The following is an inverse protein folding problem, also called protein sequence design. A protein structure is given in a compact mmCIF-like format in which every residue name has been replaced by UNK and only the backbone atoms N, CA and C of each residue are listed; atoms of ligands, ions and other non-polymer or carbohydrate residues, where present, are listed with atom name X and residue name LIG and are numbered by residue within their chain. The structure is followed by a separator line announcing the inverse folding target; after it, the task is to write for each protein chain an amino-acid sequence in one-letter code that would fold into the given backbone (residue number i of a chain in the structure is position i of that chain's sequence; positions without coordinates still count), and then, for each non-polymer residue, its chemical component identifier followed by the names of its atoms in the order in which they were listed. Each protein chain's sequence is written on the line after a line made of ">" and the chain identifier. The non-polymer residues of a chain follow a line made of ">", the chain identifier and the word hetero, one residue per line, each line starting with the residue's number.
data_IF_854615776976
#
_entry.id   IF_854615776976
#
_cell.length_a   1.000
_cell.length_b   1.000
_cell.length_c   1.000
_cell.angle_alpha   90.00
_cell.angle_beta   90.00
_cell.angle_gamma   90.00
#
_symmetry.space_group_name_H-M   'P 1'
#
loop_
_entity.id
_entity.type
_entity.pdbx_description
1 polymer ?
#
# COMPACT_ATOMS: atom_id res chain seq x y z
N UNK A 1 5.18 38.38 -10.10
CA UNK A 1 5.00 37.29 -10.92
C UNK A 1 4.01 36.42 -9.99
N UNK A 2 2.85 36.11 -10.87
CA UNK A 2 1.77 35.25 -10.03
C UNK A 2 2.33 34.10 -10.50
N UNK A 3 3.46 33.21 -9.89
CA UNK A 3 3.06 31.66 -9.86
C UNK A 3 1.89 31.15 -9.95
N UNK A 4 1.01 31.14 -11.21
CA UNK A 4 0.42 29.94 -11.33
C UNK A 4 0.45 28.26 -10.55
N UNK A 5 -0.80 27.98 -9.71
CA UNK A 5 -0.78 27.06 -9.29
C UNK A 5 -0.58 25.48 -10.13
N UNK A 6 0.29 25.12 -10.48
CA UNK A 6 0.18 23.89 -11.52
C UNK A 6 -1.11 23.47 -11.27
N UNK A 7 -1.35 22.85 -12.90
CA UNK A 7 -2.14 22.54 -13.40
C UNK A 7 -1.99 20.46 -13.07
N UNK A 8 -2.62 19.72 -11.89
CA UNK A 8 -2.60 18.82 -11.47
C UNK A 8 -3.94 17.66 -12.02
N UNK A 9 -3.22 17.01 -13.07
CA UNK A 9 -3.67 15.94 -13.17
C UNK A 9 -4.06 14.61 -12.62
N UNK A 10 -4.82 14.08 -11.78
CA UNK A 10 -4.62 13.10 -10.40
C UNK A 10 -5.21 12.04 -11.53
N UNK A 11 -4.54 10.87 -11.42
CA UNK A 11 -4.25 9.27 -11.83
C UNK A 11 -5.35 8.34 -10.28
N UNK A 12 -6.02 7.70 -10.76
CA UNK A 12 -6.83 6.82 -9.87
C UNK A 12 -7.73 5.54 -10.29
N UNK A 13 -7.67 5.38 -11.73
CA UNK A 13 -8.25 4.08 -12.50
C UNK A 13 -7.36 3.11 -12.13
N UNK A 14 -8.10 2.13 -11.26
CA UNK A 14 -7.23 1.09 -11.25
C UNK A 14 -6.31 0.01 -12.30
N UNK A 15 -7.37 0.13 -13.30
CA UNK A 15 -6.21 -0.28 -14.89
C UNK A 15 -4.79 0.48 -14.71
N UNK A 16 -4.87 1.96 -15.16
CA UNK A 16 -3.71 3.35 -15.43
C UNK A 16 -3.22 2.54 -14.29
N UNK A 17 -3.33 2.81 -13.03
CA UNK A 17 -2.37 2.41 -11.72
C UNK A 17 -1.93 1.13 -11.69
N UNK A 18 -2.58 0.00 -11.99
CA UNK A 18 -1.90 -1.13 -12.22
C UNK A 18 -0.89 -1.15 -13.53
N UNK A 19 -1.36 -0.53 -14.16
CA UNK A 19 0.02 -0.15 -15.34
C UNK A 19 1.43 0.81 -14.77
N UNK A 20 1.09 1.79 -13.85
CA UNK A 20 2.18 2.50 -13.87
C UNK A 20 2.83 1.58 -12.35
N UNK A 21 2.36 1.41 -11.59
CA UNK A 21 2.89 0.04 -10.87
C UNK A 21 3.08 -1.26 -11.08
N UNK A 22 4.55 -1.20 -11.56
CA UNK A 22 5.49 -1.87 -12.73
C UNK A 22 4.66 -3.29 -12.35
N UNK A 23 4.02 -4.51 -13.27
CA UNK A 23 3.54 -5.52 -12.53
C UNK A 23 4.75 -6.67 -11.98
N UNK A 24 5.36 -6.74 -11.06
CA UNK A 24 6.61 -7.57 -10.90
C UNK A 24 6.25 -9.02 -10.79
N UNK A 25 6.50 -9.73 -11.89
CA UNK A 25 5.95 -11.03 -11.38
C UNK A 25 5.84 -12.17 -10.36
N UNK A 26 7.34 -11.55 -9.30
CA UNK A 26 7.63 -12.59 -8.54
C UNK A 26 6.93 -12.86 -7.28
N UNK A 27 5.88 -11.67 -6.85
CA UNK A 27 4.28 -12.50 -6.42
C UNK A 27 3.63 -13.21 -6.50
N UNK A 28 4.11 -13.60 -7.75
CA UNK A 28 2.98 -14.62 -8.21
C UNK A 28 3.53 -15.83 -8.23
N UNK A 29 4.58 -16.51 -7.56
CA UNK A 29 5.01 -18.06 -7.80
C UNK A 29 5.86 -19.03 -6.75
N UNK A 30 5.41 -18.72 -5.40
CA UNK A 30 5.79 -19.09 -4.19
C UNK A 30 4.53 -18.86 -2.98
N UNK A 31 3.55 -18.24 -2.83
CA UNK A 31 2.63 -17.86 -1.87
C UNK A 31 1.99 -19.01 -1.91
N UNK A 32 1.74 -20.13 -2.53
CA UNK A 32 0.93 -21.11 -2.39
C UNK A 32 1.07 -22.21 -0.93
N UNK A 33 0.72 -21.65 -0.27
CA UNK A 33 0.59 -22.11 1.06
C UNK A 33 1.31 -21.46 2.08
N UNK A 34 0.75 -19.83 2.47
CA UNK A 34 0.39 -19.38 3.99
C UNK A 34 -0.73 -18.83 4.12
N UNK A 35 -0.96 -19.99 5.69
CA UNK A 35 -2.37 -19.67 6.19
C UNK A 35 -2.89 -18.44 6.32
N UNK A 36 -2.09 -17.26 6.58
CA UNK A 36 -2.24 -15.71 6.57
C UNK A 36 -2.90 -15.41 4.81
N UNK A 37 -2.21 -15.46 3.84
CA UNK A 37 -3.12 -15.98 2.07
C UNK A 37 -4.61 -15.92 2.12
N UNK A 38 -4.56 -17.28 2.73
CA UNK A 38 -6.29 -17.44 2.56
C UNK A 38 -7.00 -17.30 3.66
N UNK A 39 -6.48 -16.41 4.92
CA UNK A 39 -7.13 -15.91 6.07
C UNK A 39 -7.77 -14.44 5.10
N UNK A 40 -6.83 -13.55 4.45
CA UNK A 40 -6.97 -12.49 3.95
C UNK A 40 -7.42 -12.53 2.65
N UNK A 41 -7.72 -13.87 2.14
CA UNK A 41 -8.34 -13.95 0.52
C UNK A 41 -9.76 -14.31 0.93
N UNK A 42 -10.07 -15.01 2.53
CA UNK A 42 -11.18 -15.15 2.71
C UNK A 42 -11.79 -13.73 3.42
N UNK A 43 -11.54 -13.15 4.19
CA UNK A 43 -11.82 -11.80 4.44
C UNK A 43 -12.23 -10.75 3.40
N UNK A 44 -11.27 -11.23 2.50
CA UNK A 44 -11.47 -10.17 1.26
C UNK A 44 -12.71 -10.51 0.19
N UNK A 45 -12.40 -11.72 0.30
CA UNK A 45 -13.67 -12.38 -0.95
C UNK A 45 -14.91 -11.80 -0.80
N UNK A 46 -15.61 -11.16 0.46
CA UNK A 46 -16.54 -10.76 0.46
C UNK A 46 -16.91 -9.63 -0.22
N UNK A 47 -15.75 -8.60 -0.44
CA UNK A 47 -15.92 -7.26 -1.21
C UNK A 47 -15.82 -7.03 -2.73
N UNK A 48 -16.98 -7.87 -3.43
CA UNK A 48 -16.78 -8.03 -4.83
C UNK A 48 -16.89 -6.21 -5.39
N UNK A 49 -16.79 -5.60 -4.44
CA UNK A 49 -16.99 -3.88 -5.01
C UNK A 49 -16.47 -3.13 -4.07
N UNK A 50 -15.20 -2.98 -3.51
CA UNK A 50 -14.17 -2.40 -3.18
C UNK A 50 -12.92 -3.09 -1.89
N UNK A 51 -11.97 -2.28 -1.41
CA UNK A 51 -10.71 -2.80 -0.32
C UNK A 51 -11.52 -3.60 0.82
N UNK A 52 -10.87 -4.23 0.80
CA UNK A 52 -11.41 -5.32 1.98
C UNK A 52 -12.04 -4.33 3.42
N UNK A 53 -12.96 -4.33 4.22
CA UNK A 53 -13.01 -3.53 5.03
C UNK A 53 -12.65 -4.08 6.23
N UNK A 54 -12.40 -3.48 7.52
CA UNK A 54 -12.19 -3.57 9.14
C UNK A 54 -11.06 -4.61 9.37
N UNK A 55 -10.08 -4.72 8.49
CA UNK A 55 -9.17 -5.35 8.71
C UNK A 55 -8.11 -4.99 10.10
N UNK A 56 -8.57 -5.31 11.06
CA UNK A 56 -7.74 -4.76 12.45
C UNK A 56 -6.45 -6.00 12.47
N UNK A 57 -5.11 -5.91 11.76
CA UNK A 57 -4.53 -6.69 11.62
C UNK A 57 -2.70 -5.98 11.75
N UNK A 58 -2.34 -6.56 12.40
CA UNK A 58 -0.46 -6.10 12.26
C UNK A 58 0.04 -7.79 12.10
N UNK A 59 0.73 -7.51 11.08
CA UNK A 59 1.73 -9.56 10.30
C UNK A 59 2.44 -9.57 11.61
N UNK A 60 2.18 -10.69 12.19
CA UNK A 60 2.54 -11.61 12.81
C UNK A 60 3.98 -11.01 13.34
N UNK A 61 5.01 -11.02 14.08
CA UNK A 61 6.80 -10.60 14.16
C UNK A 61 6.64 -8.95 13.37
N UNK A 62 5.94 -8.60 13.07
CA UNK A 62 6.21 -7.25 12.68
C UNK A 62 5.31 -6.01 13.67
N UNK A 63 5.86 -4.83 13.51
CA UNK A 63 4.75 -3.36 14.22
C UNK A 63 4.68 -2.57 13.48
N UNK A 64 5.06 -2.40 12.08
CA UNK A 64 4.56 -2.03 10.99
C UNK A 64 3.67 -2.18 9.85
N UNK A 65 3.89 -3.74 9.76
CA UNK A 65 3.04 -4.33 8.43
C UNK A 65 1.53 -4.32 9.05
N UNK A 66 0.42 -3.27 8.65
CA UNK A 66 -1.11 -3.49 8.58
C UNK A 66 -1.22 -2.03 8.40
N UNK A 67 -2.85 -1.43 9.22
CA UNK A 67 -3.73 -0.60 9.12
C UNK A 67 -2.90 0.28 10.14
N UNK A 68 -1.84 0.98 10.24
CA UNK A 68 -1.42 1.84 11.20
C UNK A 68 -0.54 1.20 11.60
N UNK A 69 0.37 0.53 12.98
CA UNK A 69 1.44 0.74 13.42
C UNK A 69 1.10 0.23 14.58
N UNK A 70 1.64 -0.58 15.75
CA UNK A 70 1.72 -0.91 16.98
C UNK A 70 3.53 -0.84 17.37
N UNK A 71 3.63 -0.14 16.93
CA UNK A 71 5.47 0.58 17.50
C UNK A 71 5.36 1.88 18.05
N UNK A 72 5.97 1.61 19.37
CA UNK A 72 6.75 2.17 20.35
C UNK A 72 7.07 3.73 20.02
N UNK A 73 7.97 3.20 19.06
CA UNK A 73 8.62 4.69 18.13
C UNK A 73 9.23 4.07 16.73
N UNK A 74 9.73 4.99 16.38
CA UNK A 74 10.31 5.19 15.05
C UNK A 74 11.55 3.62 15.08
N UNK A 75 11.93 3.64 15.93
CA UNK A 75 13.09 2.42 15.94
C UNK A 75 12.78 1.25 17.13
N UNK A 76 11.49 1.12 16.82
CA UNK A 76 10.45 -0.44 17.62
C UNK A 76 10.10 -1.32 16.30
N UNK A 77 11.26 -2.05 15.88
CA UNK A 77 10.61 -3.00 14.95
C UNK A 77 10.47 -4.38 15.35
N UNK A 78 9.92 -5.63 14.63
CA UNK A 78 9.99 -6.68 14.99
C UNK A 78 10.66 -7.44 14.54
N UNK A 79 10.57 -9.00 14.50
CA UNK A 79 11.74 -10.10 14.46
C UNK A 79 12.12 -9.99 12.64
N UNK A 80 11.05 -9.55 12.03
CA UNK A 80 10.87 -9.75 10.60
C UNK A 80 11.54 -8.26 10.44
N UNK A 81 12.59 -7.48 10.19
CA UNK A 81 13.38 -6.96 10.72
C UNK A 81 13.39 -6.11 9.36
N UNK A 82 13.92 -6.42 8.16
CA UNK A 82 13.98 -5.83 6.83
C UNK A 82 12.76 -5.69 6.08
N UNK A 83 11.29 -6.18 6.56
CA UNK A 83 10.10 -6.43 6.12
C UNK A 83 9.72 -4.89 6.75
N UNK A 84 9.37 -5.01 8.04
CA UNK A 84 8.71 -4.60 9.05
C UNK A 84 9.57 -2.72 8.69
N UNK A 85 11.13 -2.82 8.12
CA UNK A 85 11.54 -1.11 7.51
C UNK A 85 10.72 -1.38 6.47
N UNK A 86 10.33 -2.08 5.02
CA UNK A 86 9.96 -1.56 4.17
C UNK A 86 8.15 -1.00 4.76
N UNK A 87 7.50 -1.66 5.48
CA UNK A 87 6.14 -1.19 5.90
C UNK A 87 6.39 0.33 7.11
N UNK A 88 7.30 0.55 7.71
CA UNK A 88 7.80 1.80 8.18
C UNK A 88 7.77 2.96 7.23
N UNK A 89 8.90 2.61 6.25
CA UNK A 89 8.67 3.66 5.30
C UNK A 89 7.66 4.00 4.80
N UNK A 90 6.76 3.04 4.41
CA UNK A 90 5.43 2.72 3.47
C UNK A 90 4.42 3.55 4.01
N UNK A 91 4.40 3.97 5.52
CA UNK A 91 3.94 4.30 6.72
C UNK A 91 4.35 5.95 7.16
N UNK A 92 4.94 6.32 6.52
CA UNK A 92 5.33 7.43 6.43
C UNK A 92 5.60 8.28 5.29
N UNK A 93 4.97 7.79 4.20
CA UNK A 93 4.84 8.57 3.10
C UNK A 93 4.26 9.90 3.28
N UNK A 94 5.16 10.74 3.17
CA UNK A 94 3.94 11.82 3.11
C UNK A 94 2.97 12.67 2.27
N UNK A 95 2.97 11.87 1.56
CA UNK A 95 1.33 12.01 0.22
C UNK A 95 0.98 10.96 0.73
N UNK A 96 0.05 11.36 1.59
CA UNK A 96 -1.22 10.42 1.97
C UNK A 96 -3.32 11.00 1.77
N UNK A 97 -3.96 10.33 1.50
CA UNK A 97 -5.28 11.08 1.76
C UNK A 97 -6.14 10.00 2.68
N UNK A 98 -6.03 10.52 4.14
CA UNK A 98 -6.61 9.96 5.20
C UNK A 98 -8.30 9.38 4.58
N UNK A 99 -8.85 8.36 5.31
CA UNK A 99 -9.95 7.88 5.07
C UNK A 99 -11.10 9.38 5.34
N UNK A 100 -12.05 9.29 4.23
CA UNK A 100 -13.03 10.35 3.91
C UNK A 100 -12.00 12.06 3.56
N UNK A 101 -10.81 11.96 3.93
CA UNK A 101 -10.14 13.48 3.06
C UNK A 101 -10.76 13.26 1.53
N UNK A 102 -10.19 14.72 1.05
CA UNK A 102 -10.65 14.83 -0.18
C UNK A 102 -8.88 16.01 -0.55
N UNK A 103 -9.11 15.68 -2.28
CA UNK A 103 -7.88 16.33 -2.98
C UNK A 103 -8.31 16.83 -3.94
N UNK A 104 -8.35 17.25 -4.88
CA UNK A 104 -8.72 18.04 -5.75
C UNK A 104 -10.51 16.97 -6.09
N UNK A 105 -10.02 16.63 -7.22
CA UNK A 105 -11.52 15.76 -7.64
C UNK A 105 -11.45 14.47 -7.13
N UNK A 106 -10.55 14.20 -5.91
CA UNK A 106 -10.00 12.94 -5.57
C UNK A 106 -10.89 12.53 -3.88
N UNK A 107 -11.63 11.89 -3.57
CA UNK A 107 -11.39 11.66 -2.22
C UNK A 107 -11.46 10.29 -1.84
N UNK A 108 -11.08 10.36 -0.75
CA UNK A 108 -10.84 8.52 0.15
C UNK A 108 -11.87 8.07 0.19
N UNK A 109 -12.75 7.44 -0.33
CA UNK A 109 -13.94 6.54 0.68
C UNK A 109 -13.72 5.06 0.86
N UNK A 110 -12.17 5.37 1.04
CA UNK A 110 -11.90 3.51 1.61
C UNK A 110 -11.89 3.68 3.20
N UNK A 111 -11.84 2.45 3.90
CA UNK A 111 -11.80 2.77 4.75
C UNK A 111 -10.27 2.87 5.58
N UNK A 112 -9.61 2.68 4.40
CA UNK A 112 -7.76 2.57 4.74
C UNK A 112 -7.20 4.20 4.04
N UNK A 113 -6.31 4.35 4.45
CA UNK A 113 -5.41 5.59 4.00
C UNK A 113 -5.25 5.19 2.79
N UNK A 114 -5.01 6.21 1.86
CA UNK A 114 -4.45 5.88 0.33
C UNK A 114 -3.17 6.18 0.44
N UNK A 115 -2.10 5.78 -0.40
CA UNK A 115 -0.79 6.60 -0.49
C UNK A 115 -0.60 6.97 -1.67
N UNK A 116 0.80 7.72 -2.39
CA UNK A 116 0.81 8.40 -3.41
C UNK A 116 1.75 7.29 -3.97
N UNK A 117 1.28 6.69 -5.41
CA UNK A 117 1.47 5.68 -6.18
C UNK A 117 3.31 5.00 -5.99
N UNK A 118 4.19 6.07 -5.81
CA UNK A 118 5.61 6.28 -5.40
C UNK A 118 5.59 5.97 -4.02
N UNK A 119 5.12 6.28 -3.27
CA UNK A 119 5.58 5.21 -1.69
C UNK A 119 4.84 3.69 -2.15
N UNK A 120 3.51 3.64 -2.56
CA UNK A 120 3.30 1.98 -3.54
C UNK A 120 4.79 1.45 -3.85
N UNK A 121 5.58 2.06 -4.87
CA UNK A 121 6.43 1.72 -5.80
C UNK A 121 7.41 1.31 -5.08
N UNK A 122 8.08 2.29 -4.10
CA UNK A 122 9.07 2.21 -3.51
C UNK A 122 8.87 1.12 -1.84
N UNK A 123 7.88 0.68 -1.76
CA UNK A 123 7.63 -0.36 -0.83
C UNK A 123 7.53 -1.57 -1.74
N UNK A 124 7.03 -1.53 -3.04
CA UNK A 124 7.23 -2.88 -3.53
C UNK A 124 8.24 -3.15 -4.41
N UNK A 125 9.50 -1.84 -3.96
CA UNK A 125 10.80 -2.28 -4.43
C UNK A 125 11.69 -2.95 -2.94
N UNK A 126 10.93 -2.35 -1.93
CA UNK A 126 11.83 -2.80 -0.58
C UNK A 126 11.60 -4.16 -0.72
N UNK A 127 10.20 -4.59 -0.77
CA UNK A 127 9.62 -6.21 -0.34
C UNK A 127 10.78 -6.99 -1.05
N UNK A 128 10.80 -6.20 -2.42
CA UNK A 128 11.40 -7.36 -3.85
C UNK A 128 13.30 -7.38 -3.58
N UNK A 129 13.60 -6.66 -2.69
CA UNK A 129 14.85 -6.23 -1.96
C UNK A 129 15.24 -7.42 -1.45
N UNK A 130 14.29 -7.18 0.17
CA UNK A 130 14.52 -8.29 1.11
C UNK A 130 14.66 -9.60 0.59
N UNK A 131 13.06 -9.69 -0.53
CA UNK A 131 13.21 -11.18 -1.30
C UNK A 131 13.26 -12.39 -0.01
N UNK A 132 12.35 -12.13 0.58
CA UNK A 132 11.83 -13.31 1.38
C UNK A 132 10.32 -13.95 1.71
N UNK A 133 10.18 -15.00 1.58
CA UNK A 133 9.04 -15.76 1.85
C UNK A 133 7.43 -14.72 2.71
N UNK A 134 8.07 -14.07 3.88
CA UNK A 134 7.45 -12.83 4.52
C UNK A 134 7.53 -11.72 3.48
N UNK A 135 8.40 -11.19 3.28
CA UNK A 135 8.41 -10.58 2.30
C UNK A 135 7.28 -10.48 0.79
N UNK A 136 7.53 -11.62 0.28
CA UNK A 136 6.30 -11.94 -0.81
C UNK A 136 5.23 -12.44 -0.46
N UNK A 137 4.66 -12.32 1.03
CA UNK A 137 3.58 -12.71 1.58
C UNK A 137 2.98 -11.09 1.65
N UNK A 138 3.43 -10.62 2.15
CA UNK A 138 3.70 -9.09 2.65
C UNK A 138 3.01 -8.30 1.00
N UNK A 139 3.82 -8.57 0.27
CA UNK A 139 3.37 -8.31 -1.01
C UNK A 139 2.29 -8.66 -1.71
N UNK A 140 2.06 -9.75 -1.65
CA UNK A 140 0.48 -10.07 -2.11
C UNK A 140 -0.68 -10.03 -1.28
N UNK A 141 -0.62 -10.12 -0.04
CA UNK A 141 -1.66 -9.32 0.67
C UNK A 141 -1.81 -7.40 0.79
N UNK A 142 -0.97 -6.85 0.49
CA UNK A 142 -0.65 -5.47 -0.10
C UNK A 142 -1.79 -5.40 -1.53
N UNK A 143 -0.35 -6.17 -2.63
CA UNK A 143 -1.05 -4.99 -4.09
C UNK A 143 -1.81 -6.73 -4.38
N UNK A 144 -2.44 -7.63 -3.99
CA UNK A 144 -3.11 -8.70 -4.86
C UNK A 144 -4.60 -8.96 -4.49
N UNK A 145 -4.63 -8.54 -2.56
CA UNK A 145 -5.80 -8.92 -2.33
C UNK A 145 -6.30 -7.83 -1.75
N UNK A 146 -5.77 -7.06 -0.85
CA UNK A 146 -6.52 -6.25 0.07
C UNK A 146 -6.30 -4.94 -0.83
N UNK A 147 -5.27 -4.11 -1.81
CA UNK A 147 -5.68 -3.71 -3.18
C UNK A 147 -5.95 -2.44 -2.86
N UNK A 148 -5.65 -1.76 -1.98
CA UNK A 148 -5.73 -0.50 -2.17
C UNK A 148 -4.86 0.27 -2.78
N UNK A 149 -6.57 1.51 -3.39
CA UNK A 149 -5.98 2.13 -4.72
C UNK A 149 -4.86 3.28 -4.57
N UNK A 150 -3.64 3.27 -4.56
CA UNK A 150 -2.80 4.50 -4.73
C UNK A 150 -3.75 5.56 -5.51
N UNK A 151 -2.64 6.81 -5.60
CA UNK A 151 -3.41 7.84 -6.27
C UNK A 151 -1.65 8.56 -6.63
N UNK A 152 -1.88 9.55 -8.25
CA UNK A 152 -0.38 9.91 -8.53
C UNK A 152 -0.99 11.46 -8.87
N UNK A 153 -0.10 12.12 -9.12
CA UNK A 153 -0.75 13.56 -9.12
C UNK A 153 0.47 14.17 -10.21
N UNK A 154 0.19 14.15 -11.71
CA UNK A 154 1.18 14.83 -12.62
C UNK A 154 1.05 16.21 -12.84
N UNK A 155 1.28 17.18 -12.19
CA UNK A 155 1.51 18.77 -12.48
C UNK A 155 2.42 19.17 -13.39
N UNK A 156 1.46 20.04 -13.92
CA UNK A 156 2.49 20.78 -15.03
C UNK A 156 2.54 22.54 -14.70
N UNK A 157 4.23 22.61 -14.35
CA UNK A 157 4.41 23.90 -13.84
C UNK A 157 4.38 25.10 -15.62
N UNK A 158 3.68 25.81 -15.29
CA UNK A 158 3.42 26.64 -16.71
C UNK A 158 4.04 28.01 -16.45
#
# INVERSE_FOLDING_TARGET
>A
ITLKSPICRIYNNRNDIQVLLKTNPLFVYESMYVETVELFYKICKGTQRGPCQNIEFIYPGTKWCGPGNIAKNYSDLGVYRDEDICCREHDHCTRTLETGQCYFNLCNTSPYTRSHCECDGKFQQCLNKVNTSTAHTLGVIFFNIVKVMCFKEECLFG
#
